data_IF_311423334999
#
_entry.id   IF_311423334999
#
_cell.length_a   1.000
_cell.length_b   1.000
_cell.length_c   1.000
_cell.angle_alpha   90.00
_cell.angle_beta   90.00
_cell.angle_gamma   90.00
#
_symmetry.space_group_name_H-M   'P 1'
#
loop_
_entity.id
_entity.type
_entity.pdbx_description
1 polymer ?
#
# COMPACT_ATOMS: atom_id res chain seq x y z
N UNK A 1 21.61 -9.85 -2.72
CA UNK A 1 20.97 -8.36 -2.25
C UNK A 1 21.48 -7.21 -1.86
N UNK A 2 21.20 -5.95 -2.65
CA UNK A 2 22.39 -4.45 -2.83
C UNK A 2 21.77 -4.06 -1.69
N UNK A 3 23.01 -3.37 -0.84
CA UNK A 3 22.65 -2.97 0.58
C UNK A 3 21.84 -1.65 0.85
N UNK A 4 21.67 -1.54 -0.68
CA UNK A 4 20.43 -0.18 -0.53
C UNK A 4 19.40 -0.27 -0.68
N UNK A 5 19.07 -1.55 -1.35
CA UNK A 5 17.59 -2.42 -0.57
C UNK A 5 17.21 -2.66 0.46
N UNK A 6 17.95 -3.33 1.71
CA UNK A 6 17.63 -3.36 2.67
C UNK A 6 17.51 -2.16 3.28
N UNK A 7 18.10 -0.97 3.32
CA UNK A 7 17.60 0.16 4.21
C UNK A 7 16.33 0.85 3.36
N UNK A 8 15.92 0.49 2.51
CA UNK A 8 14.58 1.12 2.30
C UNK A 8 13.34 -0.23 3.06
N UNK A 9 13.70 -1.46 2.72
CA UNK A 9 13.37 -2.18 3.74
C UNK A 9 12.75 -1.60 5.08
N UNK A 10 13.68 -1.51 5.99
CA UNK A 10 13.90 -0.76 7.15
C UNK A 10 12.69 -0.09 7.60
N UNK A 11 12.97 0.82 6.26
CA UNK A 11 11.58 2.05 6.23
C UNK A 11 10.44 2.03 5.85
N UNK A 12 10.19 0.55 5.72
CA UNK A 12 8.61 0.38 5.52
C UNK A 12 8.06 -0.43 6.57
N UNK A 13 7.11 0.09 7.55
CA UNK A 13 6.61 -0.84 8.89
C UNK A 13 6.20 -2.39 8.75
N UNK A 14 5.88 -2.42 7.49
CA UNK A 14 5.24 -3.69 7.06
C UNK A 14 6.32 -5.20 6.90
N UNK A 15 7.34 -5.00 6.99
CA UNK A 15 8.61 -5.63 6.60
C UNK A 15 8.86 -6.04 5.73
N UNK A 16 8.35 -5.61 4.53
CA UNK A 16 7.96 -6.44 3.38
C UNK A 16 7.47 -5.22 1.95
N UNK A 17 8.37 -5.78 1.01
CA UNK A 17 7.88 -4.97 -0.09
C UNK A 17 6.20 -5.47 -0.49
N UNK A 18 5.88 -4.40 -0.93
CA UNK A 18 4.08 -4.90 -1.75
C UNK A 18 4.50 -5.76 -2.89
N UNK A 19 3.55 -6.37 -3.06
CA UNK A 19 3.33 -7.30 -4.20
C UNK A 19 2.18 -6.67 -4.61
N UNK A 20 1.52 -6.98 -6.32
CA UNK A 20 0.59 -6.85 -7.02
C UNK A 20 -0.49 -7.56 -5.92
N UNK A 21 -0.56 -8.48 -5.45
CA UNK A 21 -1.98 -9.22 -5.06
C UNK A 21 -2.41 -8.05 -3.68
N UNK A 22 -1.44 -7.28 -3.13
CA UNK A 22 -1.92 -6.63 -2.23
C UNK A 22 -2.68 -5.42 -2.75
N UNK A 23 -2.74 -5.52 -4.06
CA UNK A 23 -4.17 -4.04 -4.90
C UNK A 23 -5.07 -4.68 -4.92
N UNK A 24 -5.42 -6.11 -5.16
CA UNK A 24 -6.36 -6.76 -5.24
C UNK A 24 -7.80 -6.39 -4.67
N UNK A 25 -7.36 -6.48 -3.18
CA UNK A 25 -8.48 -6.13 -2.05
C UNK A 25 -8.92 -4.33 -2.12
N UNK A 26 -8.13 -3.56 -1.96
CA UNK A 26 -8.28 -1.89 -2.36
C UNK A 26 -8.57 -1.93 -3.37
N UNK A 27 -8.23 -2.65 -4.75
CA UNK A 27 -9.17 -1.92 -6.38
C UNK A 27 -10.59 -2.64 -5.80
N UNK A 28 -10.69 -3.67 -5.53
CA UNK A 28 -12.38 -4.32 -5.72
C UNK A 28 -12.87 -3.30 -4.65
N UNK A 29 -12.87 -2.71 -3.62
CA UNK A 29 -13.24 -2.32 -2.51
C UNK A 29 -13.77 -0.58 -3.32
N UNK A 30 -12.53 -0.30 -3.67
CA UNK A 30 -13.12 1.23 -4.47
C UNK A 30 -13.58 1.20 -5.95
N UNK A 31 -13.76 -0.07 -6.71
CA UNK A 31 -14.89 -0.45 -7.69
C UNK A 31 -15.89 -0.96 -7.30
N UNK A 32 -16.25 -1.30 -5.69
CA UNK A 32 -17.37 -1.63 -5.56
C UNK A 32 -18.45 -0.42 -4.93
N UNK A 33 -19.62 -0.86 -4.35
CA UNK A 33 -20.74 0.26 -3.94
C UNK A 33 -20.27 0.38 -2.08
N UNK A 34 -19.28 -0.96 -2.05
CA UNK A 34 -18.56 -0.34 -0.47
C UNK A 34 -18.13 1.16 -0.26
N UNK A 35 -17.56 1.60 -1.34
CA UNK A 35 -17.04 2.92 -1.70
C UNK A 35 -17.78 4.08 -1.89
N UNK A 36 -19.17 4.08 -2.20
CA UNK A 36 -19.97 5.01 -2.48
C UNK A 36 -19.65 6.33 -2.12
N UNK A 37 -19.28 6.55 -1.29
CA UNK A 37 -19.27 8.14 -0.62
C UNK A 37 -18.15 8.38 -0.48
N UNK A 38 -16.93 7.53 -0.71
CA UNK A 38 -15.35 8.10 -1.09
C UNK A 38 -15.49 8.63 -2.67
N UNK A 39 -14.77 9.74 -2.59
CA UNK A 39 -14.58 10.34 -3.93
C UNK A 39 -13.58 11.75 -4.17
N UNK A 40 -12.66 11.32 -4.74
CA UNK A 40 -11.64 12.76 -4.65
C UNK A 40 -10.28 12.65 -3.96
N UNK A 41 -10.33 11.07 -3.46
CA UNK A 41 -9.02 10.81 -2.35
C UNK A 41 -8.37 9.74 -2.73
N UNK A 42 -6.91 10.17 -2.25
CA UNK A 42 -5.87 9.07 -2.35
C UNK A 42 -5.79 7.86 -1.11
N UNK A 43 -5.89 6.68 -1.72
CA UNK A 43 -5.64 5.65 -0.71
C UNK A 43 -4.31 5.10 -0.83
N UNK A 44 -3.67 5.09 0.66
CA UNK A 44 -1.90 4.57 0.56
C UNK A 44 -2.25 3.39 0.57
N UNK A 45 -1.51 2.88 0.02
CA UNK A 45 -1.09 0.72 0.16
C UNK A 45 0.07 1.00 0.18
N UNK A 46 0.75 1.36 0.99
CA UNK A 46 2.21 1.27 1.00
C UNK A 46 3.01 0.63 2.22
N UNK A 47 2.33 -0.31 2.81
CA UNK A 47 3.16 -0.89 4.27
C UNK A 47 3.05 -0.17 5.15
N UNK A 48 2.63 0.91 5.24
CA UNK A 48 2.78 2.27 6.54
C UNK A 48 4.26 3.45 6.31
N UNK A 49 4.28 3.22 5.00
CA UNK A 49 5.59 3.90 4.59
C UNK A 49 5.00 5.64 4.63
N UNK A 50 4.00 6.48 4.65
CA UNK A 50 3.83 7.65 4.91
C UNK A 50 3.27 8.02 6.16
N UNK A 51 2.81 6.80 6.41
CA UNK A 51 3.01 7.13 8.71
C UNK A 51 4.04 7.07 9.06
N UNK A 52 5.51 7.14 8.36
CA UNK A 52 6.18 7.37 9.45
C UNK A 52 7.33 8.47 8.86
#
# INVERSE_FOLDING_TARGET
>A
MSSGSAEILDRIPAGRWGLPSDLMGPVVFLASSASDYINGYTVAVDGGWLAR
#
